data_IF_576395487402
#
_entry.id   IF_576395487402
#
_cell.length_a   1.000
_cell.length_b   1.000
_cell.length_c   1.000
_cell.angle_alpha   90.00
_cell.angle_beta   90.00
_cell.angle_gamma   90.00
#
_symmetry.space_group_name_H-M   'P 1'
#
loop_
_entity.id
_entity.type
_entity.pdbx_description
1 polymer ?
#
# COMPACT_ATOMS: atom_id res chain seq x y z
N UNK A 1 -44.68 -28.89 3.54
CA UNK A 1 -44.22 -27.58 3.49
C UNK A 1 -43.22 -26.86 3.34
N UNK A 2 -42.83 -26.36 2.18
CA UNK A 2 -41.68 -26.39 1.45
C UNK A 2 -40.87 -24.98 2.45
N UNK A 3 -39.72 -24.81 3.10
CA UNK A 3 -39.21 -23.53 3.04
C UNK A 3 -38.83 -22.79 2.15
N UNK A 4 -39.15 -22.06 2.17
CA UNK A 4 -38.41 -20.53 0.95
C UNK A 4 -37.20 -20.72 1.54
N UNK A 5 -35.68 -21.23 1.15
CA UNK A 5 -34.80 -20.82 1.08
C UNK A 5 -34.31 -19.42 0.58
N UNK A 6 -34.85 -18.31 1.68
CA UNK A 6 -34.03 -17.14 1.00
C UNK A 6 -32.96 -16.50 0.71
N UNK A 7 -32.33 -17.04 0.08
CA UNK A 7 -31.20 -16.81 -1.51
C UNK A 7 -31.42 -14.87 -1.66
N UNK A 8 -31.41 -14.09 -0.93
CA UNK A 8 -31.30 -12.78 -0.96
C UNK A 8 -31.21 -11.83 0.06
N UNK A 9 -29.50 -12.00 0.04
CA UNK A 9 -28.38 -11.38 0.36
C UNK A 9 -27.98 -10.16 -0.01
N UNK A 10 -28.89 -9.60 -1.14
CA UNK A 10 -28.61 -8.05 -1.58
C UNK A 10 -30.04 -7.21 -1.42
N UNK A 11 -29.67 -6.01 -1.34
CA UNK A 11 -30.51 -5.32 -1.23
C UNK A 11 -31.83 -5.13 -2.48
N UNK A 12 -32.98 -5.21 -2.00
CA UNK A 12 -33.85 -5.37 -3.20
C UNK A 12 -34.00 -3.83 -4.14
N UNK A 13 -34.07 -2.83 -3.46
CA UNK A 13 -33.43 -1.30 -4.05
C UNK A 13 -31.57 -1.00 -3.37
N UNK A 14 -31.23 -0.86 -4.66
CA UNK A 14 -30.14 -0.20 -4.36
C UNK A 14 -29.48 0.75 -4.29
N UNK A 15 -28.77 1.00 -3.33
CA UNK A 15 -28.68 3.01 -3.16
C UNK A 15 -27.75 3.10 -4.15
N UNK A 16 -27.98 3.62 -5.02
CA UNK A 16 -27.91 4.51 -6.30
C UNK A 16 -26.72 5.66 -6.26
N UNK A 17 -26.28 5.96 -4.82
CA UNK A 17 -25.34 6.83 -4.70
C UNK A 17 -23.99 6.06 -4.56
N UNK A 18 -23.78 5.20 -3.76
CA UNK A 18 -22.78 4.42 -3.21
C UNK A 18 -23.05 2.87 -3.85
N UNK A 19 -22.80 2.50 -4.93
CA UNK A 19 -22.75 0.89 -5.12
C UNK A 19 -21.16 1.21 -5.51
N UNK A 20 -20.98 -0.58 -5.16
CA UNK A 20 -20.13 -0.89 -4.83
C UNK A 20 -20.07 -2.56 -5.33
N UNK A 21 -18.65 -3.21 -5.61
CA UNK A 21 -19.07 -4.37 -6.16
C UNK A 21 -18.85 -5.75 -4.98
N UNK A 22 -19.44 -6.84 -5.53
CA UNK A 22 -19.15 -8.53 -4.14
C UNK A 22 -19.78 -8.32 -3.18
N UNK A 23 -20.59 -7.62 -2.72
CA UNK A 23 -21.59 -7.57 -1.55
C UNK A 23 -20.65 -6.81 -0.10
N UNK A 24 -21.89 -6.95 0.99
CA UNK A 24 -21.19 -6.46 2.27
C UNK A 24 -21.21 -7.37 3.31
N UNK A 25 -20.22 -7.16 4.14
CA UNK A 25 -18.66 -6.45 4.24
C UNK A 25 -17.36 -6.71 3.30
N UNK A 26 -17.35 -5.54 2.07
CA UNK A 26 -16.19 -6.03 1.25
C UNK A 26 -14.80 -6.30 1.68
N UNK A 27 -14.26 -6.51 0.58
CA UNK A 27 -12.52 -6.32 1.50
C UNK A 27 -12.00 -5.28 1.96
N UNK A 28 -10.61 -5.51 2.88
CA UNK A 28 -10.71 -4.43 3.62
C UNK A 28 -9.53 -3.09 2.43
N UNK A 29 -10.13 -1.85 2.88
CA UNK A 29 -9.62 -1.15 1.49
C UNK A 29 -8.92 0.16 2.37
N UNK A 30 -7.52 0.26 2.09
CA UNK A 30 -6.77 2.00 2.58
C UNK A 30 -7.42 2.48 1.86
N UNK A 31 -8.04 4.18 2.59
CA UNK A 31 -8.76 4.79 2.03
C UNK A 31 -7.64 6.16 2.79
N UNK A 32 -8.86 7.32 2.58
CA UNK A 32 -8.18 8.76 2.90
C UNK A 32 -9.64 9.24 3.02
N UNK A 33 -10.28 9.67 4.14
CA UNK A 33 -11.56 10.30 4.08
C UNK A 33 -11.15 12.09 4.99
N UNK A 34 -11.89 13.07 4.65
CA UNK A 34 -11.54 14.17 5.14
C UNK A 34 -13.07 14.00 6.07
N UNK A 35 -12.80 15.08 7.34
CA UNK A 35 -13.66 15.81 7.96
C UNK A 35 -14.47 16.57 6.97
N UNK A 36 -15.84 16.73 7.01
CA UNK A 36 -16.61 17.97 6.29
C UNK A 36 -16.14 19.29 7.12
N UNK A 37 -15.14 20.05 6.89
CA UNK A 37 -15.13 21.13 7.39
C UNK A 37 -14.83 22.19 7.06
N UNK A 38 -14.47 23.49 6.95
CA UNK A 38 -14.11 24.99 6.07
C UNK A 38 -12.74 23.84 5.68
N UNK A 39 -12.54 24.32 4.29
CA UNK A 39 -11.33 23.85 3.76
C UNK A 39 -10.16 24.35 4.40
N UNK A 40 -9.91 25.60 5.21
CA UNK A 40 -8.74 26.14 5.27
C UNK A 40 -8.13 24.88 7.00
N UNK A 41 -9.17 24.13 7.43
CA UNK A 41 -9.41 23.12 8.43
C UNK A 41 -9.10 21.61 8.03
N UNK A 42 -9.28 21.42 6.47
CA UNK A 42 -9.50 20.27 6.29
C UNK A 42 -8.51 19.74 6.59
N UNK A 43 -8.02 18.24 6.91
CA UNK A 43 -7.51 17.10 7.19
C UNK A 43 -7.74 16.02 6.90
N UNK A 44 -7.10 14.86 6.59
CA UNK A 44 -7.08 13.85 5.72
C UNK A 44 -7.33 12.55 6.72
N UNK A 45 -7.47 11.62 7.08
CA UNK A 45 -7.20 10.34 8.07
C UNK A 45 -6.97 9.58 7.23
N UNK A 46 -6.06 8.18 7.20
CA UNK A 46 -5.82 7.45 6.39
C UNK A 46 -6.26 6.15 7.05
N UNK A 47 -6.88 5.53 6.68
CA UNK A 47 -7.43 4.39 7.16
C UNK A 47 -7.37 3.15 6.63
N UNK A 48 -7.61 1.72 7.36
CA UNK A 48 -8.41 0.67 6.82
C UNK A 48 -9.56 0.53 7.07
N UNK A 49 -10.67 0.09 6.14
CA UNK A 49 -12.26 -0.32 6.43
C UNK A 49 -12.79 -1.39 5.56
N UNK A 50 -13.59 -1.80 5.93
CA UNK A 50 -14.20 -2.62 4.84
C UNK A 50 -14.58 -1.78 3.59
N UNK A 51 -14.67 -2.23 2.34
CA UNK A 51 -15.47 -1.47 0.95
C UNK A 51 -16.66 -1.24 1.17
N UNK A 52 -17.52 -1.65 2.08
CA UNK A 52 -18.55 -1.00 2.72
C UNK A 52 -18.57 -0.78 3.90
N UNK A 53 -18.71 0.76 4.17
CA UNK A 53 -18.87 1.33 5.20
C UNK A 53 -19.89 0.80 6.63
N UNK A 54 -19.26 0.65 7.50
CA UNK A 54 -20.36 -0.26 8.46
C UNK A 54 -20.95 1.02 9.35
N UNK A 55 -22.00 1.38 9.62
CA UNK A 55 -22.54 2.64 10.01
C UNK A 55 -22.92 2.70 11.46
N UNK A 56 -23.36 1.27 11.96
CA UNK A 56 -24.00 0.65 13.00
C UNK A 56 -23.38 -0.33 13.91
N UNK A 57 -21.89 -0.43 13.66
CA UNK A 57 -20.81 -0.56 14.67
C UNK A 57 -19.97 0.57 15.17
N UNK A 58 -19.83 0.30 16.43
CA UNK A 58 -18.94 1.37 16.96
C UNK A 58 -17.63 1.32 16.60
N UNK A 59 -16.77 0.23 16.09
CA UNK A 59 -16.13 -0.16 14.98
C UNK A 59 -15.79 0.08 14.00
N UNK A 60 -16.06 1.38 13.44
CA UNK A 60 -16.38 1.79 11.88
C UNK A 60 -14.82 1.33 11.41
N UNK A 61 -14.14 1.17 11.34
CA UNK A 61 -12.16 0.87 10.77
C UNK A 61 -11.72 0.01 11.80
N UNK A 62 -11.07 -0.65 10.77
CA UNK A 62 -10.15 -1.86 11.01
C UNK A 62 -8.80 -1.41 11.72
N UNK A 63 -8.61 -0.15 10.97
CA UNK A 63 -6.70 0.24 11.39
C UNK A 63 -7.05 1.99 11.21
N UNK A 64 -6.48 2.76 11.83
CA UNK A 64 -5.98 3.48 11.68
C UNK A 64 -4.31 3.94 11.55
N UNK A 65 -4.50 4.37 10.36
CA UNK A 65 -2.90 4.94 9.73
C UNK A 65 -2.28 5.90 9.89
N UNK A 66 -2.87 6.85 10.26
CA UNK A 66 -2.13 8.50 10.17
C UNK A 66 -2.73 9.30 9.45
N UNK A 67 -2.54 10.31 9.88
CA UNK A 67 -3.13 11.84 9.28
C UNK A 67 -2.33 12.73 8.37
N UNK A 68 -2.98 13.04 7.20
CA UNK A 68 -2.16 13.55 5.81
C UNK A 68 -3.03 15.18 6.09
N UNK A 69 -2.14 16.14 6.22
CA UNK A 69 -2.63 18.12 6.17
C UNK A 69 -1.97 17.93 4.73
N UNK A 70 -3.30 18.59 3.89
CA UNK A 70 -3.12 18.89 2.24
C UNK A 70 -2.62 20.62 2.12
N UNK A 71 -2.48 20.73 3.48
CA UNK A 71 -2.20 22.43 3.43
C UNK A 71 -0.26 22.68 3.75
N UNK A 72 0.26 23.42 2.42
CA UNK A 72 1.60 23.75 2.95
C UNK A 72 2.07 24.22 4.05
N UNK A 73 3.06 24.03 4.71
CA UNK A 73 3.30 25.02 6.07
C UNK A 73 4.55 25.20 5.62
N UNK A 74 5.11 26.55 6.31
CA UNK A 74 6.49 27.03 5.73
C UNK A 74 7.14 25.94 7.01
N UNK A 75 8.77 25.39 7.09
CA UNK A 75 9.65 24.95 8.01
C UNK A 75 9.70 26.07 9.22
N UNK A 76 9.06 25.47 10.16
CA UNK A 76 9.86 26.49 11.46
C UNK A 76 10.52 25.18 12.42
N UNK A 77 10.94 24.39 11.94
CA UNK A 77 11.66 23.31 12.91
C UNK A 77 12.86 22.93 12.51
N UNK A 78 12.91 23.16 10.83
CA UNK A 78 14.65 23.28 10.52
C UNK A 78 15.10 24.08 11.26
N UNK A 79 16.50 24.13 11.69
CA UNK A 79 17.62 25.05 11.84
C UNK A 79 17.80 25.81 10.56
N UNK A 80 18.40 27.07 10.45
CA UNK A 80 19.17 27.61 9.59
C UNK A 80 20.50 26.56 8.71
N UNK A 81 20.53 25.56 8.64
CA UNK A 81 20.75 24.66 7.97
C UNK A 81 21.09 24.69 6.81
N UNK A 82 21.67 25.49 6.01
CA UNK A 82 21.54 25.64 3.99
C UNK A 82 21.37 24.47 3.39
N UNK A 83 20.78 23.17 3.63
CA UNK A 83 20.00 22.20 2.81
C UNK A 83 19.22 22.31 1.64
N UNK A 84 19.90 22.59 -0.07
CA UNK A 84 19.40 23.16 -1.03
C UNK A 84 17.38 22.39 -0.72
N UNK A 85 16.66 23.39 -0.85
CA UNK A 85 15.53 22.90 -0.99
C UNK A 85 14.86 23.03 0.43
N UNK A 86 15.30 23.08 1.13
CA UNK A 86 14.71 23.10 2.71
C UNK A 86 13.77 24.11 3.24
N UNK A 87 14.30 25.07 2.41
CA UNK A 87 13.37 25.98 2.30
C UNK A 87 11.98 26.01 1.94
N UNK A 88 11.55 25.31 1.36
CA UNK A 88 10.01 25.11 0.46
C UNK A 88 9.01 24.45 1.58
N UNK A 89 7.85 24.45 1.19
CA UNK A 89 6.94 24.46 1.97
C UNK A 89 6.65 22.94 2.29
N UNK A 90 6.35 22.38 3.51
CA UNK A 90 6.21 21.06 3.67
C UNK A 90 4.80 20.86 3.66
N UNK A 91 4.60 19.64 3.20
CA UNK A 91 3.40 18.60 2.80
C UNK A 91 3.52 17.57 4.10
N UNK A 92 2.75 18.16 5.67
CA UNK A 92 2.89 17.17 6.67
C UNK A 92 2.09 16.08 6.87
N UNK A 93 2.55 14.33 6.71
CA UNK A 93 1.88 12.83 6.61
C UNK A 93 2.81 12.18 7.69
N UNK A 94 1.85 12.00 8.63
CA UNK A 94 2.43 10.98 9.63
C UNK A 94 1.48 9.20 9.43
N UNK A 95 2.24 8.34 9.37
CA UNK A 95 1.78 6.93 8.61
C UNK A 95 2.57 5.88 9.60
N UNK A 96 1.46 4.90 9.82
CA UNK A 96 1.65 3.83 10.93
C UNK A 96 2.58 2.67 9.36
N UNK A 97 3.59 2.78 9.51
CA UNK A 97 4.51 1.78 8.49
C UNK A 97 4.18 0.17 8.59
N UNK A 98 4.35 0.14 10.16
CA UNK A 98 4.38 -1.48 10.35
C UNK A 98 2.70 -1.89 9.76
N UNK A 99 1.85 -1.54 10.71
CA UNK A 99 0.24 -1.29 10.10
C UNK A 99 -0.05 -1.49 8.74
N UNK A 100 0.63 -0.11 7.87
CA UNK A 100 0.45 -0.74 6.65
C UNK A 100 1.12 -1.88 5.80
N UNK A 101 2.42 -2.07 6.26
CA UNK A 101 3.09 -3.66 5.71
C UNK A 101 2.13 -4.38 6.39
N UNK A 102 1.70 -5.14 7.24
CA UNK A 102 0.74 -5.74 7.89
C UNK A 102 -0.27 -6.12 7.05
N UNK A 103 -1.19 -4.55 6.58
CA UNK A 103 -2.09 -5.24 5.87
C UNK A 103 -2.38 -4.86 4.49
N UNK A 104 -1.14 -3.96 4.19
CA UNK A 104 -0.91 -4.42 2.85
C UNK A 104 -0.30 -6.07 2.07
N UNK A 105 0.64 -6.50 2.47
CA UNK A 105 1.52 -7.44 2.54
C UNK A 105 0.75 -8.47 2.66
N UNK A 106 0.65 -8.80 4.23
CA UNK A 106 -0.06 -9.89 4.75
C UNK A 106 -1.48 -10.24 4.70
N UNK A 107 -2.22 -9.07 5.01
CA UNK A 107 -3.72 -8.88 4.45
C UNK A 107 -4.36 -8.32 3.19
N UNK A 108 -3.35 -8.48 1.98
CA UNK A 108 -3.43 -7.87 1.12
C UNK A 108 -4.74 -7.23 0.36
N UNK A 109 -4.74 -5.48 1.54
CA UNK A 109 -5.63 -4.83 1.36
C UNK A 109 -5.64 -4.00 -0.08
N UNK A 110 -7.08 -3.93 -0.35
CA UNK A 110 -7.01 -2.81 -2.00
C UNK A 110 -6.51 -1.29 -1.46
N UNK A 111 -5.98 -0.64 -1.89
CA UNK A 111 -5.70 1.18 -2.31
C UNK A 111 -6.57 1.80 -3.00
N UNK A 112 -6.84 2.47 -2.19
CA UNK A 112 -7.27 4.18 -3.00
C UNK A 112 -6.39 4.97 -3.74
N UNK A 113 -6.84 5.55 -4.67
CA UNK A 113 -5.45 6.30 -5.38
C UNK A 113 -5.22 7.57 -4.67
N UNK A 114 -5.80 8.17 -3.72
CA UNK A 114 -5.61 8.98 -2.28
C UNK A 114 -4.24 8.64 -1.70
N UNK A 115 -4.09 7.59 -0.99
CA UNK A 115 -3.48 6.94 -0.30
C UNK A 115 -2.02 6.33 -1.11
N UNK A 116 -2.67 6.24 -2.47
CA UNK A 116 -1.36 5.30 -3.33
C UNK A 116 -0.13 6.77 -3.58
N UNK A 117 -0.64 7.55 -4.16
CA UNK A 117 -0.41 9.00 -3.96
C UNK A 117 0.75 9.85 -3.54
N UNK A 118 0.06 9.87 -1.71
CA UNK A 118 1.07 9.50 -0.39
C UNK A 118 1.94 8.57 -0.42
N UNK A 119 1.64 7.55 -0.27
CA UNK A 119 2.44 6.22 0.09
C UNK A 119 3.86 6.50 -0.65
N UNK A 120 3.35 6.44 -2.21
CA UNK A 120 4.78 7.44 -3.15
C UNK A 120 5.19 8.18 -3.02
N UNK A 121 4.90 9.10 -2.03
CA UNK A 121 5.59 9.97 -1.46
C UNK A 121 6.61 10.08 -0.98
N UNK A 122 6.09 8.97 0.43
CA UNK A 122 6.96 8.26 0.94
C UNK A 122 8.28 7.33 0.99
N UNK A 123 8.36 6.88 -0.43
CA UNK A 123 8.96 5.83 -0.53
C UNK A 123 8.33 4.28 -0.55
N UNK A 124 7.58 4.07 -0.29
CA UNK A 124 6.65 2.88 0.20
C UNK A 124 6.14 2.25 -1.23
N UNK A 125 5.54 2.56 -1.79
CA UNK A 125 5.29 2.36 -2.66
C UNK A 125 5.18 2.97 -4.34
N UNK A 126 5.51 2.19 -5.66
CA UNK A 126 5.82 3.32 -6.61
C UNK A 126 4.56 4.19 -7.10
N UNK A 127 5.00 5.42 -7.91
CA UNK A 127 3.72 6.40 -8.14
C UNK A 127 2.56 5.25 -8.60
N UNK A 128 1.20 5.88 -8.98
CA UNK A 128 -0.18 5.35 -8.90
C UNK A 128 -0.61 5.39 -10.32
N UNK A 129 -1.12 4.56 -10.81
CA UNK A 129 -1.72 4.39 -12.48
C UNK A 129 -2.14 5.33 -12.79
N UNK A 130 -2.70 6.68 -11.86
CA UNK A 130 -2.92 7.22 -12.37
C UNK A 130 -2.34 8.88 -12.31
N UNK A 131 -1.25 8.88 -11.88
CA UNK A 131 -0.22 9.98 -11.95
C UNK A 131 0.28 9.83 -13.65
N UNK A 132 -0.24 10.13 -14.25
CA UNK A 132 0.28 10.26 -15.89
C UNK A 132 0.73 11.13 -16.33
N UNK A 133 2.50 11.37 -16.72
CA UNK A 133 2.89 12.48 -17.61
C UNK A 133 2.04 12.46 -18.61
N UNK A 134 1.34 13.81 -19.13
CA UNK A 134 0.85 14.11 -19.77
C UNK A 134 1.52 13.96 -21.57
N UNK A 135 2.64 14.69 -21.03
CA UNK A 135 3.94 14.50 -22.28
C UNK A 135 4.60 13.19 -23.09
N UNK A 136 4.44 12.34 -22.23
CA UNK A 136 4.45 10.83 -23.15
C UNK A 136 3.24 9.92 -23.04
N UNK A 137 3.25 9.90 -24.33
CA UNK A 137 2.25 8.97 -24.19
C UNK A 137 2.42 6.96 -23.84
N UNK A 138 1.58 6.35 -24.04
CA UNK A 138 1.12 5.38 -23.34
C UNK A 138 2.19 3.92 -24.10
N UNK A 139 3.10 3.42 -23.85
CA UNK A 139 3.82 2.58 -24.89
C UNK A 139 3.11 1.76 -25.98
N UNK A 140 3.55 1.54 -26.95
CA UNK A 140 3.16 0.14 -27.77
C UNK A 140 4.11 -1.13 -28.30
N UNK A 141 3.37 -2.45 -28.14
CA UNK A 141 4.41 -3.50 -27.51
C UNK A 141 4.13 -4.37 -28.71
N UNK A 142 5.43 -4.67 -29.34
CA UNK A 142 5.47 -5.65 -30.30
C UNK A 142 6.67 -7.17 -29.58
N UNK A 143 5.48 -7.92 -30.07
CA UNK A 143 6.03 -9.12 -29.13
C UNK A 143 7.59 -10.15 -30.06
N UNK A 144 7.73 -9.66 -31.18
CA UNK A 144 8.98 -9.78 -31.75
C UNK A 144 9.82 -8.89 -31.35
N UNK A 145 9.99 -7.73 -31.04
CA UNK A 145 11.05 -6.95 -30.53
C UNK A 145 11.79 -7.39 -29.10
N UNK A 146 10.28 -7.37 -28.40
CA UNK A 146 10.75 -7.78 -26.71
C UNK A 146 11.20 -9.02 -26.95
N UNK A 147 11.29 -10.17 -27.59
CA UNK A 147 11.36 -11.35 -27.78
C UNK A 147 13.38 -11.35 -28.28
N UNK A 148 13.49 -10.30 -28.78
CA UNK A 148 14.63 -10.12 -29.27
C UNK A 148 15.23 -9.21 -27.92
N UNK A 149 15.31 -8.68 -27.20
CA UNK A 149 15.24 -7.56 -25.70
C UNK A 149 15.57 -8.82 -25.01
N UNK A 150 14.96 -9.80 -24.29
CA UNK A 150 14.63 -10.92 -23.57
C UNK A 150 15.71 -11.96 -23.88
N UNK A 151 15.97 -12.60 -25.21
CA UNK A 151 16.99 -12.86 -25.67
C UNK A 151 18.64 -12.43 -25.33
N UNK A 152 18.67 -11.21 -25.09
CA UNK A 152 19.91 -10.60 -25.58
C UNK A 152 20.20 -10.52 -23.90
N UNK A 153 19.21 -10.56 -23.04
CA UNK A 153 19.68 -9.94 -21.75
C UNK A 153 18.77 -10.51 -20.47
N UNK A 154 18.63 -12.23 -20.41
CA UNK A 154 18.34 -12.91 -19.62
C UNK A 154 19.49 -13.29 -18.56
N UNK A 155 18.63 -13.38 -17.27
CA UNK A 155 19.37 -13.95 -16.31
C UNK A 155 19.56 -15.29 -16.58
N UNK A 156 20.58 -15.82 -15.94
CA UNK A 156 20.98 -17.07 -15.47
C UNK A 156 19.81 -18.23 -14.31
N UNK A 157 19.30 -18.78 -14.65
CA UNK A 157 18.32 -19.92 -13.76
C UNK A 157 18.21 -19.66 -12.13
N UNK A 158 19.69 -20.24 -11.75
CA UNK A 158 20.56 -20.29 -10.85
C UNK A 158 20.18 -18.89 -10.05
N UNK A 159 20.88 -17.82 -10.69
CA UNK A 159 19.80 -16.52 -9.69
C UNK A 159 18.88 -16.00 -10.02
N UNK A 160 17.89 -16.18 -10.41
CA UNK A 160 16.65 -15.99 -10.66
C UNK A 160 16.10 -16.84 -9.48
N UNK A 161 16.10 -18.23 -9.32
CA UNK A 161 16.01 -18.77 -8.21
C UNK A 161 16.19 -18.35 -6.80
N UNK A 162 17.47 -17.87 -6.92
CA UNK A 162 18.19 -17.45 -5.52
C UNK A 162 17.42 -15.94 -5.47
N UNK A 163 17.65 -14.77 -6.45
CA UNK A 163 16.99 -13.36 -6.07
C UNK A 163 15.51 -13.65 -5.40
N UNK A 164 14.58 -14.60 -6.02
CA UNK A 164 13.06 -14.94 -5.86
C UNK A 164 13.27 -15.14 -4.04
N UNK A 165 13.96 -16.42 -3.60
CA UNK A 165 13.87 -17.22 -2.37
C UNK A 165 14.48 -15.74 -1.07
N UNK A 166 15.30 -15.08 -1.73
CA UNK A 166 16.04 -13.99 -0.91
C UNK A 166 14.47 -12.55 -0.89
N UNK A 167 13.77 -12.34 -2.00
CA UNK A 167 12.93 -11.53 -1.96
C UNK A 167 11.34 -11.90 -1.36
N UNK A 168 11.16 -13.28 -1.73
CA UNK A 168 9.49 -13.48 -1.45
C UNK A 168 9.87 -14.54 0.10
N UNK A 169 10.39 -15.27 0.50
CA UNK A 169 10.59 -16.35 1.34
C UNK A 169 11.59 -15.69 2.46
N UNK A 170 12.64 -16.02 2.81
CA UNK A 170 13.42 -15.52 3.94
C UNK A 170 14.84 -15.04 3.50
N UNK A 171 15.17 -13.30 4.02
CA UNK A 171 16.40 -13.00 3.73
C UNK A 171 17.19 -13.22 4.59
N UNK A 172 16.98 -13.47 5.82
CA UNK A 172 18.00 -13.51 6.94
C UNK A 172 18.19 -15.48 6.61
N UNK A 173 19.36 -15.91 5.48
CA UNK A 173 20.22 -16.75 5.84
C UNK A 173 21.23 -16.49 6.63
N UNK A 174 21.99 -17.95 7.12
CA UNK A 174 22.90 -17.99 7.81
C UNK A 174 24.41 -18.47 6.76
N UNK A 175 25.06 -17.59 7.05
CA UNK A 175 26.37 -17.71 6.83
C UNK A 175 26.96 -18.97 6.87
N UNK A 176 28.28 -19.52 6.34
CA UNK A 176 29.15 -20.36 6.79
C UNK A 176 30.01 -20.27 7.83
N UNK A 177 29.86 -19.03 8.17
CA UNK A 177 30.80 -18.66 9.48
C UNK A 177 29.84 -18.73 10.81
N UNK A 178 28.81 -18.13 10.32
CA UNK A 178 27.21 -18.78 11.95
C UNK A 178 27.04 -19.96 11.68
N UNK A 179 27.33 -20.58 10.86
CA UNK A 179 27.03 -22.35 11.00
C UNK A 179 27.83 -22.90 11.71
N UNK A 180 29.31 -22.51 11.53
CA UNK A 180 30.37 -22.92 12.42
C UNK A 180 30.33 -22.58 13.58
N UNK A 181 30.12 -20.96 14.13
CA UNK A 181 30.28 -20.37 15.50
C UNK A 181 28.93 -21.37 16.31
N UNK A 182 27.67 -21.63 15.49
CA UNK A 182 26.53 -22.31 16.29
C UNK A 182 26.54 -23.36 16.61
N UNK A 183 27.70 -24.38 16.04
CA UNK A 183 27.70 -26.05 16.21
C UNK A 183 27.86 -26.12 17.23
N UNK A 184 27.51 -27.08 18.24
CA UNK A 184 27.60 -27.56 19.42
C UNK A 184 29.14 -27.96 19.84
N UNK A 185 29.93 -27.53 20.57
CA UNK A 185 31.22 -27.40 21.37
C UNK A 185 31.32 -28.37 22.39
N UNK A 186 32.76 -29.15 22.52
CA UNK A 186 32.51 -29.76 23.38
C UNK A 186 32.31 -29.84 24.91
N UNK A 187 31.43 -29.90 25.71
CA UNK A 187 31.43 -31.71 25.65
C UNK A 187 30.50 -32.47 24.61
N UNK A 188 29.75 -31.34 23.73
CA UNK A 188 28.68 -31.93 23.26
C UNK A 188 28.83 -32.06 22.19
N UNK A 189 29.89 -31.94 21.50
CA UNK A 189 30.12 -32.35 20.15
C UNK A 189 30.35 -33.76 19.52
#
# INVERSE_FOLDING_TARGET
MLRPTSASLAKPIVNRKRPQLWGAPGAPIIRMRGHHVVWKFQSYDIFVEHTHTRRNSDLRLLHYLGKHCPHPQKSLWSPDTPVMQDRHLFMLTTIDIDAFKYWFGVKRCRLSVGPWNILAKSGLLPPSHRQNSKIMPKPIFDKTQLMRYFLANRKDEQLLVREDYLNYQNSMVKTPEERAAERPVAPYL
#
